data_IF_226462300939
#
_entry.id   IF_226462300939
#
_cell.length_a   1.000
_cell.length_b   1.000
_cell.length_c   1.000
_cell.angle_alpha   90.00
_cell.angle_beta   90.00
_cell.angle_gamma   90.00
#
_symmetry.space_group_name_H-M   'P 1'
#
loop_
_entity.id
_entity.type
_entity.pdbx_description
1 polymer ?
#
# COMPACT_ATOMS: atom_id res chain seq x y z
N UNK A 1 8.58 5.25 -8.73
CA UNK A 1 8.33 4.27 -7.38
C UNK A 1 6.95 4.67 -7.07
N UNK A 2 6.01 3.92 -6.57
CA UNK A 2 4.65 4.62 -6.18
C UNK A 2 4.49 3.43 -4.68
N UNK A 3 3.68 4.25 -3.90
CA UNK A 3 2.57 3.20 -2.48
C UNK A 3 1.52 3.77 -2.89
N UNK A 4 0.48 2.11 -3.07
CA UNK A 4 -0.54 2.00 -3.35
C UNK A 4 -1.00 1.32 -2.07
N UNK A 5 -1.82 1.51 -0.64
CA UNK A 5 -2.86 0.76 0.11
C UNK A 5 -4.40 1.02 -0.22
N UNK A 6 -4.44 -0.67 -0.59
CA UNK A 6 -5.82 -1.13 -0.83
C UNK A 6 -6.61 -1.74 0.01
N UNK A 7 -7.58 -0.92 0.90
CA UNK A 7 -8.27 -1.31 1.82
C UNK A 7 -9.67 -0.97 1.62
N UNK A 8 -10.80 -2.11 2.31
CA UNK A 8 -12.23 -1.87 2.16
C UNK A 8 -12.58 -0.61 3.04
N UNK A 9 -13.66 0.04 2.35
CA UNK A 9 -14.49 1.48 3.28
C UNK A 9 -15.47 0.38 4.50
N UNK A 10 -15.72 -0.60 4.66
CA UNK A 10 -16.90 -1.25 5.56
C UNK A 10 -15.98 -2.02 6.82
N UNK A 11 -14.31 -1.33 7.45
CA UNK A 11 -14.21 -1.43 8.33
C UNK A 11 -13.42 -0.41 8.94
N UNK A 12 -13.36 -0.49 10.27
CA UNK A 12 -13.15 0.73 11.21
C UNK A 12 -11.55 0.42 10.72
N UNK A 13 -11.01 0.26 10.00
CA UNK A 13 -9.35 -0.14 9.66
C UNK A 13 -9.00 1.43 9.64
N UNK A 14 -9.33 2.20 9.75
CA UNK A 14 -8.94 3.73 10.25
C UNK A 14 -7.46 3.88 10.83
N UNK A 15 -7.12 3.37 12.39
CA UNK A 15 -6.20 3.91 13.16
C UNK A 15 -4.54 3.44 12.48
N UNK A 16 -4.74 2.20 12.15
CA UNK A 16 -3.37 1.83 11.78
C UNK A 16 -3.02 2.69 9.92
N UNK A 17 -3.89 1.95 9.40
CA UNK A 17 -4.04 2.94 8.04
C UNK A 17 -3.80 4.43 8.03
N UNK A 18 -4.29 5.39 8.58
CA UNK A 18 -4.14 6.51 9.06
C UNK A 18 -2.25 7.05 9.84
N UNK A 19 -1.82 5.69 10.45
CA UNK A 19 -0.74 6.19 11.54
C UNK A 19 0.04 5.82 10.30
N UNK A 20 0.34 4.63 9.55
CA UNK A 20 1.16 4.40 8.64
C UNK A 20 1.36 5.01 7.68
N UNK A 21 -0.10 5.65 6.64
CA UNK A 21 0.37 6.84 5.67
C UNK A 21 0.71 8.43 6.51
N UNK A 22 0.37 8.56 7.62
CA UNK A 22 0.88 9.93 8.21
C UNK A 22 2.19 9.49 8.41
N UNK A 23 2.68 8.39 8.69
CA UNK A 23 4.21 7.97 9.09
C UNK A 23 5.21 8.63 7.93
N UNK A 24 4.67 7.30 6.75
CA UNK A 24 5.60 7.81 5.49
C UNK A 24 5.18 8.94 4.65
N UNK A 25 4.24 9.82 4.93
CA UNK A 25 4.23 10.76 4.57
C UNK A 25 5.09 12.09 5.20
N UNK A 26 4.99 11.95 6.71
CA UNK A 26 6.20 12.89 7.25
C UNK A 26 7.01 12.59 7.41
N UNK A 27 7.41 11.17 7.82
CA UNK A 27 8.89 10.94 8.17
C UNK A 27 9.90 10.47 6.99
N UNK A 28 8.98 9.69 6.07
CA UNK A 28 9.99 9.17 4.46
C UNK A 28 9.79 10.16 3.37
N UNK A 29 8.40 11.25 3.86
CA UNK A 29 8.02 12.28 2.77
C UNK A 29 7.58 11.07 0.95
N UNK A 30 6.77 9.98 1.64
CA UNK A 30 6.27 9.13 0.82
C UNK A 30 4.75 9.05 0.22
N UNK A 31 4.68 9.66 -0.42
CA UNK A 31 3.00 9.53 -1.04
C UNK A 31 2.56 8.38 -0.85
N UNK A 32 0.68 8.19 -0.27
CA UNK A 32 0.32 6.69 -0.21
C UNK A 32 -0.83 7.00 -1.25
N UNK A 33 -1.01 6.38 -2.10
CA UNK A 33 -2.25 6.38 -2.77
C UNK A 33 -3.13 5.37 -2.17
N UNK A 34 -3.90 5.78 -1.07
CA UNK A 34 -5.31 5.09 -0.99
C UNK A 34 -6.30 4.55 -1.92
N UNK A 35 -6.24 3.83 -2.04
CA UNK A 35 -7.57 3.20 -2.91
C UNK A 35 -8.49 2.05 -2.30
N UNK A 36 -9.58 2.20 -2.67
CA UNK A 36 -11.11 1.36 -1.99
C UNK A 36 -11.13 0.49 -2.78
N UNK A 37 -10.56 -1.08 -2.46
CA UNK A 37 -10.59 -2.03 -3.16
C UNK A 37 -11.96 -2.76 -3.60
N UNK A 38 -12.75 -2.24 -3.43
CA UNK A 38 -14.29 -2.31 -3.52
C UNK A 38 -14.53 -1.58 -5.07
N UNK A 39 -13.49 -0.33 -5.38
CA UNK A 39 -14.17 0.54 -6.55
C UNK A 39 -13.36 -0.04 -7.70
N UNK A 40 -14.23 -0.36 -9.05
CA UNK A 40 -13.45 -0.68 -10.27
C UNK A 40 -11.96 -0.37 -10.34
N UNK A 41 -11.21 1.10 -9.93
CA UNK A 41 -9.61 0.41 -10.06
C UNK A 41 -8.78 -0.64 -9.16
N UNK A 42 -9.49 -0.47 -8.21
CA UNK A 42 -9.54 -1.60 -6.84
C UNK A 42 -9.49 -3.19 -6.84
N UNK A 43 -10.68 -3.22 -7.64
CA UNK A 43 -10.71 -4.75 -8.28
C UNK A 43 -9.54 -4.78 -8.94
N UNK A 44 -9.62 -4.01 -10.56
CA UNK A 44 -8.09 -4.56 -11.52
C UNK A 44 -6.93 -4.57 -10.81
N UNK A 45 -6.67 -3.57 -10.11
CA UNK A 45 -5.30 -3.65 -9.54
C UNK A 45 -5.21 -4.50 -8.17
N UNK A 46 -5.53 -5.44 -7.74
CA UNK A 46 -6.01 -6.12 -6.98
C UNK A 46 -5.54 -7.60 -7.52
N UNK A 47 -6.31 -7.85 -8.91
CA UNK A 47 -6.50 -8.55 -9.97
C UNK A 47 -5.12 -8.64 -10.30
N UNK A 48 -4.57 -7.54 -10.85
CA UNK A 48 -3.40 -7.53 -11.44
C UNK A 48 -2.15 -8.10 -10.91
N UNK A 49 -2.51 -7.72 -9.28
CA UNK A 49 -0.81 -8.18 -8.38
C UNK A 49 -1.41 -8.97 -7.26
N UNK A 50 -2.52 -9.60 -7.68
CA UNK A 50 -2.54 -11.03 -6.94
C UNK A 50 -3.11 -10.29 -5.70
N UNK A 51 -3.48 -9.52 -4.88
CA UNK A 51 -4.14 -9.17 -4.50
C UNK A 51 -5.20 -9.91 -3.31
N UNK A 52 -4.91 -10.94 -2.28
CA UNK A 52 -6.15 -11.97 -1.68
C UNK A 52 -6.25 -11.81 -0.48
N UNK A 53 -5.93 -10.75 0.04
CA UNK A 53 -6.44 -10.77 1.81
C UNK A 53 -6.23 -8.64 2.15
N UNK A 54 -7.01 -8.22 2.81
CA UNK A 54 -6.88 -6.78 2.61
C UNK A 54 -6.60 -6.43 3.94
N UNK A 55 -6.23 -5.26 4.89
CA UNK A 55 -5.88 -4.05 4.12
C UNK A 55 -4.21 -4.75 2.96
N UNK A 56 -3.73 -3.99 2.14
CA UNK A 56 -2.88 -3.96 0.97
C UNK A 56 -2.14 -3.09 0.89
N UNK A 57 -0.84 -3.40 0.80
CA UNK A 57 0.22 -2.47 0.18
C UNK A 57 1.07 -3.09 -1.16
N UNK A 58 1.24 -2.20 -1.50
CA UNK A 58 1.43 -2.37 -2.97
C UNK A 58 3.07 -1.17 -3.40
N UNK A 59 4.37 -1.51 -3.42
CA UNK A 59 5.11 -0.69 -3.87
C UNK A 59 5.40 -1.44 -5.22
N UNK A 60 5.13 -0.23 -6.52
CA UNK A 60 5.49 -0.61 -7.76
C UNK A 60 6.91 0.42 -8.14
N UNK A 61 7.39 -0.02 -9.13
CA UNK A 61 8.42 1.17 -9.84
C UNK A 61 7.87 1.50 -10.49
N UNK A 62 8.76 2.44 -11.47
CA UNK A 62 8.29 3.66 -12.66
C UNK A 62 7.31 2.72 -14.05
N UNK A 63 7.65 1.86 -14.18
CA UNK A 63 6.91 0.33 -15.19
C UNK A 63 5.83 -0.16 -14.53
N UNK A 64 5.33 -0.37 -13.24
CA UNK A 64 4.18 -0.49 -12.75
C UNK A 64 5.04 -2.28 -11.93
N UNK A 65 5.95 -2.50 -12.19
CA UNK A 65 6.49 -3.82 -11.19
C UNK A 65 6.36 -4.16 -10.40
N UNK A 66 5.80 -4.95 -9.65
CA UNK A 66 5.59 -5.27 -8.22
C UNK A 66 6.95 -5.16 -7.30
N UNK A 67 7.19 -4.34 -6.27
CA UNK A 67 8.81 -4.42 -5.98
C UNK A 67 8.44 -4.86 -4.56
N UNK A 68 7.55 -4.68 -3.84
CA UNK A 68 7.07 -5.40 -2.65
C UNK A 68 5.44 -5.83 -2.30
N UNK A 69 5.22 -6.23 -1.81
CA UNK A 69 3.82 -6.82 -1.74
C UNK A 69 3.47 -7.10 0.21
N UNK A 70 2.60 -5.97 0.66
CA UNK A 70 1.74 -6.91 2.24
C UNK A 70 0.82 -7.24 2.22
N UNK A 71 0.39 -7.76 2.67
CA UNK A 71 -1.05 -8.28 3.16
C UNK A 71 -2.01 -8.46 4.31
N UNK A 72 -3.16 -8.65 4.42
CA UNK A 72 -3.67 -9.00 5.66
C UNK A 72 -3.02 -7.63 7.06
N UNK A 73 -1.46 -7.82 7.01
CA UNK A 73 -0.95 -7.05 8.22
C UNK A 73 -0.35 -5.90 7.70
N UNK A 74 -0.34 -4.70 8.14
CA UNK A 74 0.15 -3.68 7.67
C UNK A 74 1.94 -3.98 7.93
N UNK A 75 2.53 -3.48 7.41
CA UNK A 75 3.84 -3.42 7.65
C UNK A 75 4.55 -2.07 8.27
N UNK A 76 5.58 -2.45 9.03
CA UNK A 76 6.04 -0.76 10.22
C UNK A 76 6.64 0.10 8.68
N UNK A 77 6.38 1.44 9.12
CA UNK A 77 6.39 2.24 8.01
C UNK A 77 8.12 2.27 7.51
N UNK A 78 8.98 1.76 8.02
CA UNK A 78 10.21 1.55 7.36
C UNK A 78 10.19 0.96 6.49
N UNK A 79 9.89 -0.16 6.76
CA UNK A 79 10.04 -1.62 5.76
C UNK A 79 9.50 -0.70 4.42
N UNK A 80 8.33 -0.22 4.37
CA UNK A 80 7.51 0.49 3.58
C UNK A 80 9.18 1.44 2.69
N UNK A 81 9.05 2.16 3.20
CA UNK A 81 10.32 3.29 2.76
C UNK A 81 11.36 2.18 1.99
N UNK A 82 12.42 1.71 2.61
CA UNK A 82 13.37 0.70 1.99
C UNK A 82 12.79 0.00 0.60
N UNK A 83 11.63 -0.54 0.99
CA UNK A 83 11.16 -1.19 -0.87
C UNK A 83 11.06 -0.14 -2.03
N UNK A 84 10.65 0.93 -1.30
CA UNK A 84 10.60 2.33 -1.81
C UNK A 84 11.72 2.66 -2.57
N UNK A 85 13.06 2.63 -1.62
CA UNK A 85 14.34 3.20 -1.89
C UNK A 85 14.97 2.48 -3.07
N UNK A 86 14.53 1.00 -2.80
CA UNK A 86 15.27 -0.33 -4.19
C UNK A 86 16.02 -1.07 -2.70
N UNK A 87 15.84 -0.42 -1.46
CA UNK A 87 16.58 -1.60 -0.62
C UNK A 87 15.93 -2.65 0.32
N UNK A 88 16.21 -4.01 -0.33
CA UNK A 88 15.81 -5.02 0.12
C UNK A 88 16.70 -5.67 1.53
#
# INVERSE_FOLDING_TARGET
MKVTLLFTKSTPADRHIDYLVRKLEREEGITVDLLDADSRDGIALAELYGVMQRPAILVTDGDGSLTAKWESELPAPQRVADAYRGGL
#
